data_IF_206086952478
#
_entry.id   IF_206086952478
#
_cell.length_a   1.000
_cell.length_b   1.000
_cell.length_c   1.000
_cell.angle_alpha   90.00
_cell.angle_beta   90.00
_cell.angle_gamma   90.00
#
_symmetry.space_group_name_H-M   'P 1'
#
loop_
_entity.id
_entity.type
_entity.pdbx_description
1 polymer ?
#
# COMPACT_ATOMS: atom_id res chain seq x y z
N UNK A 1 -15.17 -13.53 -7.29
CA UNK A 1 -15.20 -12.82 -5.76
C UNK A 1 -14.01 -11.98 -6.02
N UNK A 2 -13.86 -11.22 -4.75
CA UNK A 2 -13.28 -9.75 -4.76
C UNK A 2 -11.64 -10.42 -4.15
N UNK A 3 -11.14 -11.48 -4.95
CA UNK A 3 -9.86 -11.91 -4.68
C UNK A 3 -8.63 -11.69 -4.15
N UNK A 4 -8.45 -10.04 -4.44
CA UNK A 4 -6.99 -9.46 -4.62
C UNK A 4 -6.86 -8.45 -3.43
N UNK A 5 -7.60 -8.34 -2.71
CA UNK A 5 -7.60 -7.47 -1.35
C UNK A 5 -6.46 -7.59 -0.11
N UNK A 6 -5.75 -6.70 0.34
CA UNK A 6 -4.94 -6.27 1.49
C UNK A 6 -5.41 -5.47 2.23
N UNK A 7 -5.90 -5.74 3.51
CA UNK A 7 -6.07 -4.81 4.63
C UNK A 7 -5.31 -4.00 4.71
N UNK A 8 -5.26 -2.31 4.97
CA UNK A 8 -4.48 -1.38 5.14
C UNK A 8 -4.46 -0.91 6.09
N UNK A 9 -5.47 -0.87 7.09
CA UNK A 9 -6.12 -1.02 8.06
C UNK A 9 -7.67 0.07 8.53
N UNK A 10 -7.95 -0.67 9.34
CA UNK A 10 -9.47 0.44 9.86
C UNK A 10 -10.70 -0.27 8.41
N UNK A 11 -10.51 -1.40 8.29
CA UNK A 11 -11.36 -1.60 7.31
C UNK A 11 -11.15 -0.72 5.88
N UNK A 12 -10.19 -0.79 5.54
CA UNK A 12 -9.27 -0.31 4.06
C UNK A 12 -8.69 -1.03 3.51
N UNK A 13 -9.35 -1.77 2.03
CA UNK A 13 -8.24 -2.56 1.38
C UNK A 13 -8.03 -2.08 0.33
N UNK A 14 -6.94 -2.45 -0.14
CA UNK A 14 -5.89 -2.04 -1.59
C UNK A 14 -5.91 -3.29 -2.26
N UNK A 15 -5.93 -3.12 -4.05
CA UNK A 15 -5.63 -4.38 -4.83
C UNK A 15 -4.32 -5.06 -4.01
N UNK A 16 -4.08 -5.74 -3.64
CA UNK A 16 -2.51 -6.54 -4.12
C UNK A 16 -2.04 -6.72 -5.30
N UNK A 17 -2.67 -7.09 -6.25
CA UNK A 17 -1.73 -6.58 -7.56
C UNK A 17 -1.06 -5.41 -8.05
N UNK A 18 -1.52 -4.06 -7.97
CA UNK A 18 -1.37 -3.10 -7.75
C UNK A 18 -0.45 -2.49 -7.51
N UNK A 19 -0.11 -3.20 -6.11
CA UNK A 19 1.15 -2.74 -4.87
C UNK A 19 2.34 -2.67 -5.62
N UNK A 20 3.16 -1.41 -5.52
CA UNK A 20 4.42 -1.64 -6.21
C UNK A 20 5.20 -1.49 -5.32
N UNK A 21 5.13 -0.55 -4.33
CA UNK A 21 6.22 -0.52 -2.92
C UNK A 21 5.21 0.14 -1.51
N UNK A 22 6.05 -0.41 -0.47
CA UNK A 22 5.16 -0.18 1.13
C UNK A 22 6.85 -0.09 1.65
N UNK A 23 6.46 1.41 2.32
CA UNK A 23 7.47 2.58 2.64
C UNK A 23 7.39 2.79 3.61
N UNK A 24 9.17 3.07 4.90
CA UNK A 24 8.41 3.52 5.87
C UNK A 24 8.28 5.72 5.69
N UNK A 25 7.53 6.41 6.07
CA UNK A 25 6.91 7.96 5.83
C UNK A 25 8.13 8.63 6.71
N UNK A 26 9.27 8.26 7.42
CA UNK A 26 9.68 8.74 8.41
C UNK A 26 10.75 9.83 7.60
N UNK A 27 11.57 9.41 6.38
CA UNK A 27 12.53 10.27 5.48
C UNK A 27 11.88 11.66 4.89
N UNK A 28 13.05 12.68 4.46
CA UNK A 28 12.89 13.73 3.91
C UNK A 28 12.09 13.33 2.56
N UNK A 29 12.67 12.59 1.68
CA UNK A 29 11.96 12.21 0.61
C UNK A 29 10.31 11.80 0.72
N UNK A 30 10.25 11.09 1.54
CA UNK A 30 8.97 10.35 2.00
C UNK A 30 7.88 11.56 2.23
N UNK A 31 8.56 12.56 2.69
CA UNK A 31 7.14 14.18 3.15
C UNK A 31 7.17 14.39 1.96
N UNK A 32 8.24 14.72 0.57
CA UNK A 32 8.20 15.45 -0.72
C UNK A 32 7.01 14.42 -1.33
N UNK A 33 7.10 13.36 -1.65
CA UNK A 33 6.51 12.36 -2.15
C UNK A 33 4.69 12.42 -1.72
N UNK A 34 4.58 12.37 -0.42
CA UNK A 34 3.09 13.05 -0.24
C UNK A 34 2.78 13.98 -0.40
N UNK A 35 3.45 15.17 -0.66
CA UNK A 35 3.27 16.48 -1.01
C UNK A 35 2.85 17.01 -2.45
N UNK A 36 3.68 15.75 -3.23
CA UNK A 36 3.73 15.60 -4.50
C UNK A 36 2.38 15.42 -4.91
N UNK A 37 2.20 13.89 -4.32
CA UNK A 37 0.86 12.97 -4.79
C UNK A 37 -0.45 13.80 -3.91
N UNK A 38 -0.36 14.80 -3.44
CA UNK A 38 -1.50 15.49 -2.64
C UNK A 38 -1.98 16.42 -4.01
N UNK A 39 -0.59 17.49 -4.46
CA UNK A 39 -0.86 18.34 -5.70
C UNK A 39 -1.52 17.54 -7.04
N UNK A 40 -0.66 16.09 -6.88
CA UNK A 40 -1.35 15.66 -8.09
C UNK A 40 -2.66 15.16 -8.03
N UNK A 41 -3.44 14.97 -7.16
CA UNK A 41 -4.95 14.85 -6.44
C UNK A 41 -4.99 12.96 -6.26
N UNK A 42 -3.42 12.55 -6.12
CA UNK A 42 -3.47 11.11 -6.10
C UNK A 42 -2.88 10.68 -4.66
N UNK A 43 -3.43 11.41 -4.07
CA UNK A 43 -3.11 10.48 -2.20
C UNK A 43 -4.15 10.08 -1.79
N UNK A 44 -4.87 9.01 -1.49
CA UNK A 44 -5.79 8.50 -0.56
C UNK A 44 -4.88 8.20 0.83
N UNK A 45 -6.13 9.09 2.07
CA UNK A 45 -5.71 8.85 3.12
C UNK A 45 -6.41 7.29 3.50
N UNK A 46 -5.83 6.46 4.00
CA UNK A 46 -6.17 5.58 4.75
C UNK A 46 -6.07 5.49 6.31
N UNK A 47 -5.46 6.75 6.91
CA UNK A 47 -5.04 6.90 8.29
C UNK A 47 -5.95 6.72 9.32
N UNK A 48 -7.15 7.18 8.75
CA UNK A 48 -8.49 7.40 10.01
C UNK A 48 -8.14 8.33 10.86
N UNK A 49 -7.72 9.79 10.66
CA UNK A 49 -7.17 10.45 11.74
C UNK A 49 -5.67 10.21 12.60
N UNK A 50 -5.22 9.21 11.95
CA UNK A 50 -4.06 8.90 13.12
C UNK A 50 -2.83 8.85 12.30
N UNK A 51 -1.75 9.08 13.19
CA UNK A 51 0.07 9.00 12.41
C UNK A 51 -0.02 8.45 11.21
N UNK A 52 0.38 8.62 10.09
CA UNK A 52 0.90 7.94 8.80
C UNK A 52 1.77 6.82 9.39
N UNK A 53 2.20 5.77 9.38
CA UNK A 53 3.07 4.86 9.46
C UNK A 53 3.42 4.38 8.36
N UNK A 54 2.80 4.28 7.27
CA UNK A 54 3.06 3.73 6.39
C UNK A 54 2.99 4.49 4.64
N UNK A 55 3.49 4.59 3.98
CA UNK A 55 3.43 4.71 2.61
C UNK A 55 3.20 3.40 1.51
N UNK A 56 2.13 3.07 0.68
CA UNK A 56 2.02 2.79 -0.16
C UNK A 56 2.01 3.28 -1.56
N UNK A 57 2.74 2.67 -2.69
CA UNK A 57 2.90 3.30 -3.52
C UNK A 57 1.86 1.77 -4.63
N UNK A 58 1.37 2.27 -5.67
CA UNK A 58 0.65 1.79 -7.04
C UNK A 58 0.88 2.10 -8.21
N UNK A 59 1.05 0.89 -8.94
CA UNK A 59 1.42 1.06 -10.39
C UNK A 59 0.47 2.14 -11.13
N UNK A 60 -0.50 3.01 -10.47
CA UNK A 60 -1.07 4.09 -11.28
C UNK A 60 -0.59 5.33 -10.22
N UNK A 61 0.63 5.31 -9.87
CA UNK A 61 1.59 6.18 -9.35
C UNK A 61 0.32 6.88 -7.72
N UNK A 62 -0.83 6.20 -7.50
CA UNK A 62 -1.54 6.90 -6.06
C UNK A 62 -0.87 6.32 -5.15
N UNK A 63 -0.36 7.46 -4.26
CA UNK A 63 -0.28 6.68 -2.94
C UNK A 63 -0.93 7.00 -1.75
N UNK A 64 -0.86 5.61 -0.89
CA UNK A 64 -2.02 5.46 0.03
C UNK A 64 -1.19 5.70 1.26
N UNK A 65 -1.80 6.34 2.29
CA UNK A 65 -1.30 6.89 3.34
C UNK A 65 -2.07 5.75 4.30
N UNK A 66 -1.07 4.84 5.09
CA UNK A 66 -1.71 4.25 6.27
C UNK A 66 -1.37 3.98 7.47
N UNK A 67 -2.12 3.89 8.90
CA UNK A 67 -1.57 3.96 9.99
C UNK A 67 -1.06 2.76 10.66
N UNK A 68 -1.14 1.46 9.42
CA UNK A 68 -0.39 0.89 9.96
C UNK A 68 0.87 0.20 9.78
N UNK A 69 1.69 -0.73 10.77
CA UNK A 69 3.36 -0.60 10.52
C UNK A 69 3.50 -1.44 8.52
N UNK A 70 4.71 -0.69 8.19
CA UNK A 70 5.04 -1.42 7.02
C UNK A 70 5.13 -2.70 6.85
N UNK A 71 5.73 -3.34 8.29
CA UNK A 71 6.10 -4.88 8.24
C UNK A 71 4.59 -5.34 8.27
N UNK A 72 3.69 -5.07 8.84
CA UNK A 72 2.19 -5.93 9.27
C UNK A 72 1.68 -5.94 7.83
N UNK A 73 1.58 -4.68 6.83
CA UNK A 73 1.34 -4.89 5.82
C UNK A 73 2.18 -5.35 4.67
N UNK A 74 3.31 -5.89 4.66
CA UNK A 74 3.76 -6.66 3.86
C UNK A 74 3.74 -8.06 4.53
N UNK A 75 3.57 -8.67 5.40
CA UNK A 75 2.82 -9.74 6.11
C UNK A 75 1.96 -9.77 5.37
N UNK A 76 0.62 -9.29 5.42
CA UNK A 76 -0.59 -9.55 4.96
C UNK A 76 -0.75 -9.57 3.43
N UNK A 77 0.49 -9.20 2.85
CA UNK A 77 0.70 -8.90 1.19
C UNK A 77 1.25 -10.35 0.91
N UNK A 78 2.28 -10.94 1.56
CA UNK A 78 2.77 -12.19 1.52
C UNK A 78 1.84 -13.38 1.90
N UNK A 79 1.32 -13.02 2.90
CA UNK A 79 0.02 -13.96 3.15
C UNK A 79 -0.64 -14.62 2.44
N UNK A 80 -0.93 -13.23 1.47
CA UNK A 80 -2.13 -13.20 0.78
C UNK A 80 -1.59 -13.86 -0.31
N UNK A 81 -0.29 -13.68 -1.26
CA UNK A 81 0.19 -14.05 -1.64
C UNK A 81 0.47 -15.90 -1.91
N UNK A 82 0.95 -16.32 -0.89
CA UNK A 82 0.87 -17.80 -0.91
C UNK A 82 -0.36 -18.60 -0.48
N UNK A 83 -1.56 -17.98 -0.46
CA UNK A 83 -2.55 -18.06 -0.83
C UNK A 83 -3.09 -18.33 -1.98
N UNK A 84 -2.69 -17.58 -2.86
CA UNK A 84 -3.16 -17.34 -4.45
C UNK A 84 -1.83 -17.57 -5.13
N UNK A 85 -1.49 -18.90 -5.26
CA UNK A 85 0.02 -18.93 -6.19
C UNK A 85 -0.31 -18.79 -7.60
N UNK A 86 -1.16 -18.62 -8.43
CA UNK A 86 -1.81 -18.07 -9.63
C UNK A 86 -0.83 -16.64 -9.54
N UNK A 87 -0.75 -15.73 -8.55
CA UNK A 87 -0.20 -14.42 -8.87
C UNK A 87 1.61 -14.92 -8.67
N UNK A 88 2.24 -15.23 -8.57
CA UNK A 88 3.79 -15.84 -8.31
C UNK A 88 4.01 -16.07 -9.64
N UNK A 89 3.60 -16.44 -10.52
CA UNK A 89 3.27 -16.98 -11.91
C UNK A 89 3.42 -15.76 -12.99
N UNK A 90 2.72 -14.42 -12.73
CA UNK A 90 2.50 -13.43 -13.38
C UNK A 90 4.14 -12.46 -12.67
N UNK A 91 4.51 -12.50 -12.06
CA UNK A 91 5.60 -12.19 -11.23
C UNK A 91 6.67 -12.20 -12.00
N UNK A 92 6.82 -13.84 -12.58
CA UNK A 92 8.37 -14.29 -13.24
C UNK A 92 8.13 -14.40 -14.27
N UNK A 93 7.31 -13.55 -15.32
CA UNK A 93 6.95 -13.76 -16.39
C UNK A 93 7.57 -12.14 -17.27
#
# INVERSE_FOLDING_TARGET
MLNNLVNVGFGNFVNSTRIIAILNPDSAPMKRLKDEARTEKKIVDATCGRRTRAIIITDSNHVILSSIQPETIAHRFTEYEEQNPKLRENITK
#
